data_IF_727156746034
#
_entry.id   IF_727156746034
#
_cell.length_a   1.000
_cell.length_b   1.000
_cell.length_c   1.000
_cell.angle_alpha   90.00
_cell.angle_beta   90.00
_cell.angle_gamma   90.00
#
_symmetry.space_group_name_H-M   'P 1'
#
loop_
_entity.id
_entity.type
_entity.pdbx_description
1 polymer ?
#
# COMPACT_ATOMS: atom_id res chain seq x y z
N UNK A 1 -5.21 -30.85 13.43
CA UNK A 1 -6.58 -29.85 13.36
C UNK A 1 -5.87 -28.68 12.04
N UNK A 2 -5.69 -29.06 10.98
CA UNK A 2 -5.36 -27.63 10.43
C UNK A 2 -5.91 -27.24 9.54
N UNK A 3 -6.22 -26.76 8.44
CA UNK A 3 -7.18 -26.13 7.34
C UNK A 3 -8.56 -25.64 7.86
N UNK A 4 -8.32 -24.21 8.33
CA UNK A 4 -9.58 -23.06 8.68
C UNK A 4 -8.92 -21.60 8.25
N UNK A 5 -7.57 -21.28 7.66
CA UNK A 5 -6.72 -19.81 7.43
C UNK A 5 -7.23 -19.78 5.78
N UNK A 6 -7.51 -20.80 5.22
CA UNK A 6 -6.70 -20.41 3.82
C UNK A 6 -7.98 -20.34 2.51
N UNK A 7 -9.43 -20.16 3.71
CA UNK A 7 -10.23 -19.55 2.66
C UNK A 7 -10.93 -18.24 3.24
N UNK A 8 -10.45 -17.64 4.03
CA UNK A 8 -10.77 -16.06 3.70
C UNK A 8 -10.34 -15.12 3.02
N UNK A 9 -12.06 -14.88 1.67
CA UNK A 9 -11.83 -13.79 1.07
C UNK A 9 -10.67 -12.31 1.51
N UNK A 10 -10.70 -12.26 2.74
CA UNK A 10 -10.00 -11.20 2.93
C UNK A 10 -8.39 -11.43 3.16
N UNK A 11 -8.17 -12.52 3.06
CA UNK A 11 -6.33 -13.35 3.48
C UNK A 11 -6.22 -13.25 1.61
N UNK A 12 -7.35 -13.65 1.24
CA UNK A 12 -7.21 -14.07 -0.71
C UNK A 12 -6.60 -12.72 -1.04
N UNK A 13 -7.19 -11.70 -0.57
CA UNK A 13 -7.06 -10.54 -1.04
C UNK A 13 -5.58 -9.99 -0.63
N UNK A 14 -5.66 -10.05 0.47
CA UNK A 14 -4.01 -9.57 0.88
C UNK A 14 -3.06 -10.34 0.60
N UNK A 15 -3.36 -11.73 -0.02
CA UNK A 15 -1.78 -12.59 -0.13
C UNK A 15 -1.41 -11.78 -1.72
N UNK A 16 -2.50 -11.66 -2.72
CA UNK A 16 -2.74 -11.00 -3.87
C UNK A 16 -1.91 -9.59 -4.15
N UNK A 17 -2.60 -8.79 -3.23
CA UNK A 17 -1.95 -7.88 -2.94
C UNK A 17 -0.50 -7.66 -2.66
N UNK A 18 0.10 -8.70 -2.15
CA UNK A 18 1.43 -8.33 -1.24
C UNK A 18 2.28 -9.48 -2.70
N UNK A 19 1.54 -10.25 -3.15
CA UNK A 19 2.22 -10.73 -4.72
C UNK A 19 2.32 -10.65 -5.54
N UNK A 20 1.76 -8.98 -5.62
CA UNK A 20 1.04 -8.45 -7.24
C UNK A 20 1.73 -7.30 -7.06
N UNK A 21 2.35 -6.82 -6.33
CA UNK A 21 3.12 -5.30 -6.45
C UNK A 21 2.29 -4.30 -6.41
N UNK A 22 0.67 -4.57 -6.20
CA UNK A 22 -0.66 -3.73 -6.42
C UNK A 22 -0.51 -3.38 -4.62
N UNK A 23 -0.25 -2.21 -4.40
CA UNK A 23 -0.69 -1.29 -2.74
C UNK A 23 -1.99 -0.55 -2.96
N UNK A 24 -2.63 -1.06 -1.73
CA UNK A 24 -3.90 0.40 -1.75
C UNK A 24 -4.07 1.23 -0.56
N UNK A 25 -3.66 2.53 -1.63
CA UNK A 25 -4.01 3.47 -0.19
C UNK A 25 -4.83 3.94 0.24
N UNK A 26 -5.27 4.68 1.23
CA UNK A 26 -6.39 5.64 1.47
C UNK A 26 -5.67 7.10 1.73
N UNK A 27 -6.10 7.96 0.95
CA UNK A 27 -6.26 9.49 1.58
C UNK A 27 -7.02 9.97 1.72
N UNK A 28 -7.10 11.42 2.25
CA UNK A 28 -8.20 12.18 2.90
C UNK A 28 -8.44 13.23 2.36
N UNK A 29 -7.50 13.26 0.97
CA UNK A 29 -7.49 14.58 -0.08
C UNK A 29 -8.55 13.68 -0.96
N UNK A 30 -8.85 14.85 -2.41
CA UNK A 30 -10.44 15.16 -3.02
C UNK A 30 -9.70 15.06 -4.31
N UNK A 31 -9.79 14.26 -5.33
CA UNK A 31 -10.14 13.78 -6.28
C UNK A 31 -9.62 14.94 -7.46
N UNK A 32 -10.51 15.98 -7.21
CA UNK A 32 -10.31 17.45 -7.94
C UNK A 32 -9.59 18.26 -7.28
N UNK A 33 -8.70 18.27 -6.02
CA UNK A 33 -7.75 18.62 -5.47
C UNK A 33 -6.45 18.59 -6.15
N UNK A 34 -6.06 20.14 -6.38
CA UNK A 34 -4.15 19.83 -7.17
C UNK A 34 -3.25 18.42 -6.60
N UNK A 35 -3.51 18.26 -5.24
CA UNK A 35 -2.89 17.05 -4.63
C UNK A 35 -3.43 15.99 -5.11
N UNK A 36 -4.49 15.74 -5.14
CA UNK A 36 -5.27 14.95 -5.82
C UNK A 36 -4.80 14.54 -7.44
N UNK A 37 -4.60 15.32 -8.12
CA UNK A 37 -4.16 15.12 -9.48
C UNK A 37 -3.12 15.17 -9.67
N UNK A 38 -1.97 15.71 -8.66
CA UNK A 38 -0.73 15.08 -8.62
C UNK A 38 -0.47 13.54 -8.60
N UNK A 39 -1.17 13.19 -7.56
CA UNK A 39 -0.92 11.76 -7.41
C UNK A 39 -1.60 10.47 -8.23
N UNK A 40 -2.81 11.30 -8.95
CA UNK A 40 -3.16 10.45 -9.97
C UNK A 40 -2.89 10.40 -11.30
N UNK A 41 -2.15 11.60 -11.43
CA UNK A 41 -1.31 11.72 -12.72
C UNK A 41 -0.13 11.82 -12.71
N UNK A 42 0.86 11.27 -11.80
CA UNK A 42 1.93 11.47 -11.43
C UNK A 42 2.73 11.02 -12.18
N UNK A 43 2.56 9.74 -13.06
CA UNK A 43 3.64 8.92 -14.33
C UNK A 43 3.31 10.44 -15.32
N UNK A 44 2.66 10.76 -15.52
CA UNK A 44 2.41 12.12 -17.00
C UNK A 44 2.90 12.92 -16.45
N UNK A 45 2.86 13.49 -14.79
CA UNK A 45 3.59 14.87 -14.39
C UNK A 45 5.33 14.62 -13.99
N UNK A 46 5.55 13.49 -14.38
CA UNK A 46 6.92 12.88 -14.01
C UNK A 46 7.27 13.36 -12.41
N UNK A 47 6.19 12.96 -11.65
CA UNK A 47 6.34 13.13 -10.20
C UNK A 47 6.64 11.93 -9.50
N UNK A 48 7.63 11.94 -8.50
CA UNK A 48 7.90 10.45 -8.09
C UNK A 48 7.04 10.26 -7.29
N UNK A 49 6.64 8.99 -6.63
CA UNK A 49 5.55 8.89 -5.38
C UNK A 49 6.59 8.09 -4.55
N UNK A 50 7.26 8.50 -3.52
CA UNK A 50 7.28 7.68 -2.19
C UNK A 50 7.10 6.90 -2.22
N UNK A 51 7.16 5.38 -1.52
CA UNK A 51 5.75 4.95 -0.36
C UNK A 51 6.72 4.33 0.54
N UNK A 52 6.11 4.57 1.44
CA UNK A 52 6.36 4.20 3.19
C UNK A 52 5.30 3.41 3.70
N UNK A 53 5.41 2.30 4.53
CA UNK A 53 4.54 1.68 5.10
C UNK A 53 5.09 1.22 6.70
N UNK A 54 3.88 1.22 7.18
CA UNK A 54 4.16 0.93 8.81
C UNK A 54 3.14 -0.31 9.14
N UNK A 55 3.51 -1.45 9.68
CA UNK A 55 1.97 -2.39 9.84
C UNK A 55 1.30 -1.98 11.49
N UNK A 56 1.96 -1.23 11.89
CA UNK A 56 1.16 -0.67 13.10
C UNK A 56 1.29 0.32 13.64
N UNK A 57 0.20 1.04 14.19
CA UNK A 57 -0.13 2.42 14.58
C UNK A 57 0.62 2.55 15.80
N UNK A 58 0.66 1.75 16.84
CA UNK A 58 1.44 1.22 18.18
C UNK A 58 1.86 0.00 18.59
N UNK A 59 2.80 -0.26 19.14
CA UNK A 59 3.64 -1.56 19.97
C UNK A 59 3.77 -0.63 21.05
N UNK A 60 3.68 -1.52 22.16
CA UNK A 60 3.88 -1.32 23.66
C UNK A 60 4.68 -0.15 24.09
N UNK A 61 3.87 0.71 23.40
CA UNK A 61 4.37 2.38 23.62
C UNK A 61 5.31 3.16 22.86
N UNK A 62 5.97 2.33 22.15
CA UNK A 62 6.70 3.10 20.81
C UNK A 62 5.59 2.40 19.86
N UNK A 63 6.40 3.80 18.74
CA UNK A 63 5.94 3.95 17.37
C UNK A 63 7.52 3.05 16.20
N UNK A 64 6.76 2.01 15.82
CA UNK A 64 7.36 1.44 14.43
C UNK A 64 8.24 2.51 13.40
N UNK A 65 9.09 2.37 13.25
CA UNK A 65 9.63 3.16 11.69
C UNK A 65 8.72 2.71 10.73
N UNK A 66 8.77 3.92 9.79
CA UNK A 66 8.38 3.87 8.70
C UNK A 66 9.02 3.19 7.83
N UNK A 67 8.93 2.06 7.11
CA UNK A 67 9.38 1.74 6.50
C UNK A 67 9.34 1.48 5.07
N UNK A 68 10.14 2.02 3.95
CA UNK A 68 10.09 2.38 2.91
C UNK A 68 10.13 1.21 2.00
N UNK A 69 9.15 1.15 1.12
CA UNK A 69 9.13 0.44 -0.08
C UNK A 69 9.70 0.26 -1.44
N UNK A 70 9.79 1.60 -1.94
CA UNK A 70 9.44 1.80 -3.19
C UNK A 70 9.54 3.02 -3.90
N UNK A 71 9.39 2.95 -5.02
CA UNK A 71 8.62 4.30 -5.73
C UNK A 71 7.25 3.11 -6.55
N UNK A 72 6.18 4.12 -6.58
CA UNK A 72 5.30 3.74 -7.39
C UNK A 72 4.49 4.65 -7.91
N UNK A 73 3.31 4.29 -9.19
CA UNK A 73 2.74 4.58 -9.97
C UNK A 73 1.08 4.38 -9.83
N UNK A 74 0.35 5.45 -10.05
CA UNK A 74 -1.16 5.24 -9.58
C UNK A 74 -1.72 4.41 -10.77
N UNK A 75 -2.33 3.65 -11.02
CA UNK A 75 -2.89 2.72 -11.51
C UNK A 75 -4.54 2.78 -11.78
N UNK A 76 -5.28 3.14 -10.57
CA UNK A 76 -6.81 3.25 -10.21
C UNK A 76 -6.74 4.29 -9.33
N UNK A 77 -7.98 4.73 -9.05
CA UNK A 77 -8.74 5.78 -8.15
C UNK A 77 -9.78 5.49 -7.88
N UNK A 78 -10.54 5.14 -6.85
CA UNK A 78 -12.41 4.85 -6.36
C UNK A 78 -12.55 5.90 -5.47
N UNK A 79 -13.71 5.97 -5.24
CA UNK A 79 -14.16 7.42 -3.83
C UNK A 79 -13.51 8.67 -4.36
N UNK A 80 -13.93 9.61 -3.42
CA UNK A 80 -13.68 11.10 -3.37
C UNK A 80 -13.15 11.47 -1.68
N UNK A 81 -14.00 11.01 -0.65
CA UNK A 81 -13.68 10.93 0.62
C UNK A 81 -14.05 9.88 1.58
N UNK A 82 -13.04 9.16 2.08
CA UNK A 82 -11.80 9.61 1.55
C UNK A 82 -11.50 8.76 0.02
N UNK A 83 -10.36 8.89 -0.29
CA UNK A 83 -10.04 8.33 -2.16
C UNK A 83 -9.22 6.91 -1.56
N UNK A 84 -9.64 5.49 -2.12
CA UNK A 84 -8.63 4.67 -2.54
C UNK A 84 -7.61 5.08 -3.55
N UNK A 85 -6.84 4.80 -3.66
CA UNK A 85 -5.74 4.57 -4.28
C UNK A 85 -4.91 3.09 -4.85
N UNK A 86 -5.33 2.48 -5.90
CA UNK A 86 -4.44 1.38 -6.51
C UNK A 86 -3.07 1.88 -7.26
N UNK A 87 -2.33 1.67 -6.73
CA UNK A 87 -0.37 1.77 -7.26
C UNK A 87 0.25 0.70 -7.35
N UNK A 88 1.00 0.86 -8.65
CA UNK A 88 1.69 -0.46 -8.93
C UNK A 88 3.15 0.31 -8.89
N UNK A 89 4.00 -0.78 -8.07
CA UNK A 89 5.75 -0.40 -7.60
C UNK A 89 6.39 -0.22 -8.62
N UNK A 90 7.48 0.68 -9.02
CA UNK A 90 8.50 0.29 -10.26
C UNK A 90 9.08 -0.51 -10.22
N UNK A 91 9.15 -0.85 -8.71
CA UNK A 91 10.52 -2.35 -8.47
C UNK A 91 9.94 -2.81 -7.38
N UNK A 92 10.23 -4.64 -7.42
CA UNK A 92 9.29 -5.13 -6.52
C UNK A 92 10.08 -5.16 -4.98
N UNK A 93 9.37 -4.53 -3.92
CA UNK A 93 9.89 -4.90 -2.66
C UNK A 93 10.82 -5.22 -2.48
N UNK A 94 12.01 -5.14 -1.38
CA UNK A 94 13.02 -5.85 -1.66
C UNK A 94 12.86 -7.21 -0.64
N UNK A 95 13.51 -7.90 -0.84
CA UNK A 95 13.58 -9.66 0.10
C UNK A 95 13.51 -9.42 1.42
N UNK A 96 14.77 -8.25 1.86
CA UNK A 96 14.99 -8.37 3.10
C UNK A 96 13.74 -7.56 4.19
N UNK A 97 12.39 -6.73 3.16
CA UNK A 97 11.62 -6.50 4.04
C UNK A 97 10.57 -7.26 4.26
N UNK A 98 10.12 -8.41 3.95
CA UNK A 98 8.61 -8.78 3.82
C UNK A 98 8.42 -9.65 4.95
N UNK A 99 9.95 -10.18 6.13
CA UNK A 99 9.99 -10.30 7.53
C UNK A 99 9.39 -9.33 8.76
N UNK A 100 9.48 -7.84 7.96
CA UNK A 100 9.05 -6.67 8.90
C UNK A 100 7.39 -6.57 8.33
N UNK A 101 7.24 -7.23 7.03
CA UNK A 101 5.74 -7.58 6.46
C UNK A 101 4.70 -8.17 7.08
N UNK A 102 5.59 -9.36 7.27
CA UNK A 102 5.20 -10.88 7.19
C UNK A 102 5.43 -11.46 8.98
N UNK A 103 4.56 -11.02 9.82
CA UNK A 103 4.61 -11.99 11.25
C UNK A 103 3.13 -12.64 11.35
N UNK A 104 3.36 -14.10 11.58
CA UNK A 104 2.01 -15.32 11.78
C UNK A 104 1.92 -14.21 13.27
N UNK A 105 1.09 -13.57 13.44
CA UNK A 105 0.17 -13.83 15.02
C UNK A 105 -1.03 -14.90 14.57
#
# INVERSE_FOLDING_TARGET
MKLVKESSLLYQIWKTLLLNDIRLIRSVTTQDSERGQKIFHNKQKKINLHLVVRKFKKMDSEVPPYLYIGSGNTIHAKGNKPITIEMELEHKVPASLYPALNDKV
#
